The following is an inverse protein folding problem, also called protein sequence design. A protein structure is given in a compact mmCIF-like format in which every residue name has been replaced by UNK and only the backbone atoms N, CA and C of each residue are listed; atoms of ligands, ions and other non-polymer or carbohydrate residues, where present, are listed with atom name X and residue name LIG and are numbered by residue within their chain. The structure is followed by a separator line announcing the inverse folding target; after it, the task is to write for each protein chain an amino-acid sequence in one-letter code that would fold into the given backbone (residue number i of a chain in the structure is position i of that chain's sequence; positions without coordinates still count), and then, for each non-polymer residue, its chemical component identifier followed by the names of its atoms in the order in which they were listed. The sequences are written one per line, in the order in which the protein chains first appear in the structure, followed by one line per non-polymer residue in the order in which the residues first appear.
data_IF_475441337282
#
_entry.id   IF_475441337282
#
_cell.length_a   1.000
_cell.length_b   1.000
_cell.length_c   1.000
_cell.angle_alpha   90.00
_cell.angle_beta   90.00
_cell.angle_gamma   90.00
#
_symmetry.space_group_name_H-M   'P 1'
#
loop_
_entity.id
_entity.type
_entity.pdbx_description
1 polymer ?
#
# COMPACT_ATOMS: atom_id res chain seq x y z
N UNK A 1 1.86 11.14 11.87
CA UNK A 1 1.25 9.47 11.47
C UNK A 1 2.31 8.59 10.76
N UNK A 2 1.99 7.19 11.53
CA UNK A 2 2.72 6.55 11.08
C UNK A 2 3.12 6.12 9.26
N UNK A 3 4.19 5.40 9.29
CA UNK A 3 4.05 5.17 7.61
C UNK A 3 3.04 4.75 7.30
N UNK A 4 2.69 3.64 7.75
CA UNK A 4 1.88 2.28 7.73
C UNK A 4 0.61 3.12 7.20
N UNK A 5 0.40 3.84 8.15
CA UNK A 5 -1.27 4.88 8.23
C UNK A 5 -1.24 5.65 6.71
N UNK A 6 -0.24 6.01 6.51
CA UNK A 6 0.15 6.97 5.30
C UNK A 6 -0.03 6.17 4.35
N UNK A 7 0.46 4.44 3.78
CA UNK A 7 -0.12 4.46 2.83
C UNK A 7 -1.37 3.68 3.28
N UNK A 8 -1.83 3.40 3.73
CA UNK A 8 -3.42 2.77 4.11
C UNK A 8 -4.40 4.46 3.63
N UNK A 9 -4.18 5.63 3.82
CA UNK A 9 -4.93 6.24 3.31
C UNK A 9 -4.72 6.84 2.33
N UNK A 10 -3.08 6.72 1.67
CA UNK A 10 -3.11 6.46 0.27
C UNK A 10 -3.71 5.64 -0.91
N UNK A 11 -3.89 4.67 -0.13
CA UNK A 11 -4.57 3.25 -0.81
C UNK A 11 -6.56 3.76 -0.89
N UNK A 12 -6.66 4.08 -0.32
CA UNK A 12 -7.87 4.76 -0.19
C UNK A 12 -9.27 4.52 1.42
N UNK A 13 -8.11 3.94 2.09
CA UNK A 13 -8.67 3.67 3.48
C UNK A 13 -8.47 2.39 3.67
N UNK A 14 -8.84 1.90 4.68
CA UNK A 14 -8.89 0.27 4.52
C UNK A 14 -10.31 -0.40 3.98
N UNK A 15 -11.26 0.66 4.18
CA UNK A 15 -12.77 0.32 3.44
C UNK A 15 -12.69 -0.27 1.95
N UNK A 16 -11.10 0.44 1.36
CA UNK A 16 -10.83 -0.15 0.04
C UNK A 16 -9.93 -1.08 -0.20
N UNK A 17 -9.84 -1.55 0.71
CA UNK A 17 -8.15 -2.61 1.04
C UNK A 17 -8.80 -4.10 1.26
N UNK A 18 -9.27 -5.07 -0.08
CA UNK A 18 -9.47 -6.05 0.63
C UNK A 18 -8.35 -7.08 0.79
N UNK A 19 -6.84 -6.76 0.51
CA UNK A 19 -6.04 -7.64 1.11
C UNK A 19 -4.83 -6.91 0.74
N UNK A 20 -3.58 -7.48 1.39
CA UNK A 20 -2.42 -6.58 1.24
C UNK A 20 -1.19 -8.09 1.24
N UNK A 21 -0.24 -8.30 0.81
CA UNK A 21 0.65 -9.18 0.76
C UNK A 21 2.23 -8.57 0.47
N UNK A 22 2.83 -8.76 1.23
CA UNK A 22 4.38 -8.32 1.35
C UNK A 22 5.13 -8.92 0.50
N UNK A 23 5.66 -8.63 -0.39
CA UNK A 23 6.51 -9.42 -2.07
C UNK A 23 7.77 -8.74 -2.12
N UNK A 24 8.58 -9.38 -1.56
CA UNK A 24 9.94 -9.17 -1.18
C UNK A 24 9.88 -7.86 -1.19
N UNK A 25 10.08 -7.22 -2.28
CA UNK A 25 10.25 -5.05 -2.17
C UNK A 25 9.01 -4.43 -2.51
N UNK A 26 7.91 -5.56 -2.19
CA UNK A 26 6.37 -4.64 -2.87
C UNK A 26 5.80 -4.90 -2.01
N UNK A 27 4.38 -4.36 -1.90
CA UNK A 27 3.29 -4.74 -1.57
C UNK A 27 2.29 -4.89 -2.22
N UNK A 28 1.58 -5.90 -2.01
CA UNK A 28 0.39 -6.03 -3.32
C UNK A 28 -0.66 -6.36 -2.63
N UNK A 29 -1.67 -5.20 -3.13
CA UNK A 29 -2.37 -4.60 -2.66
C UNK A 29 -3.80 -5.05 -3.31
N UNK A 30 -5.18 -5.75 -3.46
CA UNK A 30 -5.90 -5.87 -3.67
C UNK A 30 -6.74 -4.96 -3.53
N UNK A 31 -7.91 -4.07 -4.20
CA UNK A 31 -8.17 -2.99 -4.38
C UNK A 31 -9.82 -3.07 -4.48
N UNK A 32 -11.18 -2.05 -3.67
CA UNK A 32 -12.26 -2.30 -4.19
C UNK A 32 -12.11 -1.14 -5.59
N UNK A 33 -11.14 -0.06 -5.38
CA UNK A 33 -11.57 0.79 -6.42
C UNK A 33 -9.99 1.60 -6.65
N UNK A 34 -9.30 0.91 -7.59
CA UNK A 34 -7.85 1.37 -7.96
C UNK A 34 -7.63 3.06 -8.16
N UNK A 35 -9.07 3.77 -8.55
CA UNK A 35 -9.69 4.86 -8.77
C UNK A 35 -8.73 5.85 -7.47
N UNK A 36 -8.88 5.22 -6.49
CA UNK A 36 -9.50 5.95 -5.31
C UNK A 36 -7.70 6.09 -4.49
N UNK A 37 -6.46 5.28 -5.70
CA UNK A 37 -5.05 5.31 -5.04
C UNK A 37 -4.61 6.66 -5.78
N UNK A 38 -4.03 7.35 -4.40
CA UNK A 38 -2.90 8.37 -4.72
C UNK A 38 -1.35 8.31 -4.92
N UNK A 39 -1.13 8.41 -6.15
CA UNK A 39 0.39 8.11 -5.85
C UNK A 39 1.02 8.53 -5.42
N UNK A 40 0.84 10.21 -5.26
CA UNK A 40 1.82 10.77 -4.95
C UNK A 40 2.01 10.96 -3.46
N UNK A 41 0.64 10.52 -2.51
CA UNK A 41 1.12 10.45 -1.56
C UNK A 41 1.41 9.10 -1.22
N UNK A 42 1.54 7.89 -2.15
CA UNK A 42 2.35 6.82 -1.55
C UNK A 42 4.07 7.63 -1.55
N UNK A 43 4.43 8.11 -2.70
CA UNK A 43 5.59 8.10 -2.68
C UNK A 43 5.64 9.07 -1.50
N UNK A 44 5.36 10.39 -0.94
CA UNK A 44 5.69 10.54 -0.02
C UNK A 44 5.42 9.91 1.50
N UNK A 45 4.76 8.81 1.47
CA UNK A 45 5.06 7.73 2.38
C UNK A 45 5.95 6.81 2.44
N UNK A 46 7.02 7.31 1.09
CA UNK A 46 8.21 6.69 1.21
C UNK A 46 8.32 5.48 0.01
N UNK A 47 7.19 5.32 -0.42
CA UNK A 47 6.98 4.04 -1.72
C UNK A 47 7.89 4.88 -2.67
N UNK A 48 8.70 3.77 -3.50
CA UNK A 48 9.57 4.52 -4.39
C UNK A 48 9.16 4.33 -5.77
N UNK A 49 7.94 3.26 -6.12
CA UNK A 49 7.38 3.65 -7.17
C UNK A 49 5.60 2.71 -6.75
N UNK A 50 4.59 2.89 -8.16
CA UNK A 50 3.82 2.09 -7.85
C UNK A 50 3.13 1.25 -9.02
N UNK A 51 2.89 0.58 -9.24
CA UNK A 51 1.95 -0.26 -10.38
C UNK A 51 1.33 -0.88 -10.25
N UNK A 52 0.40 -0.49 -11.45
CA UNK A 52 -1.07 -0.88 -11.10
C UNK A 52 -1.27 -2.26 -12.11
N UNK A 53 -2.20 -3.10 -11.84
CA UNK A 53 -2.33 -4.56 -12.45
C UNK A 53 -3.33 -4.84 -12.60
N UNK A 54 -4.91 -4.11 -13.36
CA UNK A 54 -5.82 -4.83 -13.23
C UNK A 54 -6.78 -3.97 -12.23
N UNK A 55 -6.96 -4.92 -11.07
CA UNK A 55 -7.56 -4.33 -9.71
C UNK A 55 -6.43 -4.25 -8.76
N UNK A 56 -5.43 -4.69 -9.09
CA UNK A 56 -4.28 -4.70 -7.65
C UNK A 56 -3.05 -3.55 -7.63
N UNK A 57 -2.65 -3.09 -6.98
CA UNK A 57 -1.67 -1.99 -6.81
C UNK A 57 0.02 -2.44 -6.34
N UNK A 58 0.26 -2.33 -7.07
CA UNK A 58 1.85 -3.04 -6.32
C UNK A 58 2.94 -1.83 -5.73
N UNK A 59 2.53 -1.80 -4.49
CA UNK A 59 3.33 -0.43 -4.33
C UNK A 59 4.66 -0.50 -4.00
N UNK A 60 5.96 -0.49 -4.48
CA UNK A 60 7.65 -0.39 -3.97
C UNK A 60 8.04 0.42 -3.13
N UNK A 61 8.32 -0.69 -1.90
CA UNK A 61 8.16 -0.09 -0.83
C UNK A 61 9.86 -0.44 -0.74
N UNK A 62 10.93 -1.37 -1.11
CA UNK A 62 11.92 -1.68 -0.64
C UNK A 62 12.26 -2.81 0.39
N UNK A 63 13.14 -3.00 1.10
CA UNK A 63 13.36 -4.49 2.06
C UNK A 63 12.57 -4.71 2.82
N UNK A 64 11.79 -3.17 3.39
CA UNK A 64 10.98 -3.41 4.20
C UNK A 64 9.28 -3.76 4.10
N UNK A 65 9.19 -4.28 3.25
CA UNK A 65 7.83 -4.52 2.39
C UNK A 65 7.06 -5.39 3.64
N UNK A 66 7.84 -6.90 4.32
CA UNK A 66 7.29 -7.10 5.26
C UNK A 66 6.72 -6.61 6.68
N UNK A 67 7.98 -5.62 7.49
CA UNK A 67 7.42 -4.96 8.20
C UNK A 67 6.30 -3.66 8.58
N UNK A 68 6.51 -3.41 6.76
CA UNK A 68 5.66 -2.45 6.26
C UNK A 68 3.80 -3.34 6.56
N UNK A 69 3.76 -4.66 6.04
CA UNK A 69 2.50 -5.16 6.10
C UNK A 69 2.18 -5.75 7.06
N UNK A 70 3.20 -6.20 8.46
CA UNK A 70 2.72 -6.17 9.75
C UNK A 70 2.53 -4.73 10.25
N UNK A 71 3.13 -3.69 10.32
CA UNK A 71 2.33 -2.42 10.88
C UNK A 71 1.08 -2.41 10.41
N UNK A 72 0.57 -2.67 8.53
CA UNK A 72 -0.60 -2.20 8.36
C UNK A 72 -1.61 -3.16 9.35
N UNK A 73 -1.56 -4.54 9.35
CA UNK A 73 -2.46 -5.16 9.42
C UNK A 73 -2.78 -5.06 11.05
N UNK A 74 -1.63 -4.55 12.05
CA UNK A 74 -1.51 -3.77 13.66
C UNK A 74 -2.40 -3.08 13.45
N UNK A 75 -2.59 -2.23 12.45
CA UNK A 75 -3.86 -0.95 12.39
C UNK A 75 -5.01 -1.65 12.19
N UNK A 76 -6.08 -2.57 11.74
CA UNK A 76 -6.56 -2.98 11.55
C UNK A 76 -7.76 -3.43 12.61
#
# INVERSE_FOLDING_TARGET
MSQAQSIVDALGGFDNIIEIEPCITRLRCELEDVSLVDDQALKAAGAHGVVRVGDAVQVVVGPNANTIAEDIEDLR
#
